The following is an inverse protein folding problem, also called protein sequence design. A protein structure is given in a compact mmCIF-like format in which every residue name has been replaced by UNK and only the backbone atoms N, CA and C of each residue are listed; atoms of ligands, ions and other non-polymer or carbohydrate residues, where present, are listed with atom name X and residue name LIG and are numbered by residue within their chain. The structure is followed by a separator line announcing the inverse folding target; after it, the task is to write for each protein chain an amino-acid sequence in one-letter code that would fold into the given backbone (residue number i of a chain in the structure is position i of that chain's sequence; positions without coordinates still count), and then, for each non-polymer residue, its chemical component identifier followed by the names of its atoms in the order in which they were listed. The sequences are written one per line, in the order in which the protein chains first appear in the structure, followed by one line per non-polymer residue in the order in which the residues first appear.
data_IF_724111265161
#
_entry.id   IF_724111265161
#
_cell.length_a   1.000
_cell.length_b   1.000
_cell.length_c   1.000
_cell.angle_alpha   90.00
_cell.angle_beta   90.00
_cell.angle_gamma   90.00
#
_symmetry.space_group_name_H-M   'P 1'
#
loop_
_entity.id
_entity.type
_entity.pdbx_description
1 polymer ?
#
# COMPACT_ATOMS: atom_id res chain seq x y z
N UNK A 1 53.70 21.92 -20.51
CA UNK A 1 52.65 21.53 -22.09
C UNK A 1 52.06 20.08 -20.87
N UNK A 2 50.90 20.33 -20.92
CA UNK A 2 49.75 19.76 -20.60
C UNK A 2 49.62 18.06 -21.66
N UNK A 3 49.63 17.43 -21.45
CA UNK A 3 49.53 16.04 -22.32
C UNK A 3 48.20 15.87 -23.06
N UNK A 4 47.45 15.87 -24.04
CA UNK A 4 46.74 16.08 -24.56
C UNK A 4 46.08 14.50 -23.86
N UNK A 5 46.57 13.73 -23.81
CA UNK A 5 46.20 12.26 -23.36
C UNK A 5 45.55 12.07 -22.12
N UNK A 6 45.71 13.02 -21.09
CA UNK A 6 46.08 13.21 -19.62
C UNK A 6 44.45 13.51 -19.04
N UNK A 7 44.21 15.09 -20.71
CA UNK A 7 42.71 15.62 -20.40
C UNK A 7 41.65 14.25 -20.58
N UNK A 8 41.90 13.61 -21.75
CA UNK A 8 40.35 12.65 -22.28
C UNK A 8 40.15 11.81 -21.45
N UNK A 9 41.31 11.15 -20.25
CA UNK A 9 41.31 10.06 -19.23
C UNK A 9 40.41 10.61 -18.37
N UNK A 10 40.95 11.83 -17.68
CA UNK A 10 40.14 12.58 -16.67
C UNK A 10 38.51 12.86 -17.07
N UNK A 11 37.78 12.79 -18.59
CA UNK A 11 36.58 13.60 -19.06
C UNK A 11 35.97 11.99 -19.10
N UNK A 12 36.13 10.72 -19.24
CA UNK A 12 35.72 9.46 -19.29
C UNK A 12 35.43 9.45 -17.70
N UNK A 13 35.41 9.62 -16.55
CA UNK A 13 35.19 9.43 -15.19
C UNK A 13 34.06 10.24 -14.77
N UNK A 14 34.27 11.35 -15.42
CA UNK A 14 32.85 12.21 -15.20
C UNK A 14 31.57 11.66 -15.42
N UNK A 15 31.52 11.16 -16.42
CA UNK A 15 30.60 10.15 -17.40
C UNK A 15 29.90 9.01 -16.62
N UNK A 16 30.54 8.58 -15.57
CA UNK A 16 29.96 7.43 -14.79
C UNK A 16 29.31 8.03 -13.46
N UNK A 17 28.36 9.16 -13.86
CA UNK A 17 27.01 9.63 -13.28
C UNK A 17 26.13 8.38 -13.36
N UNK A 18 25.61 7.74 -11.93
CA UNK A 18 24.88 7.18 -11.51
C UNK A 18 23.83 6.80 -11.89
N UNK A 19 23.22 5.95 -12.24
CA UNK A 19 21.52 5.33 -12.50
C UNK A 19 20.97 6.32 -11.83
N UNK A 20 20.68 7.07 -10.97
CA UNK A 20 20.07 7.56 -9.95
C UNK A 20 19.33 8.95 -10.32
N UNK A 21 19.06 8.89 -12.30
CA UNK A 21 18.12 9.77 -12.72
C UNK A 21 16.99 10.14 -12.45
N UNK A 22 16.16 9.10 -11.46
CA UNK A 22 14.99 9.13 -11.69
C UNK A 22 14.00 9.72 -9.74
N UNK A 23 15.22 10.13 -9.26
CA UNK A 23 14.67 10.59 -7.72
C UNK A 23 14.86 11.97 -7.40
N UNK A 24 14.72 12.50 -7.39
CA UNK A 24 14.94 13.90 -7.14
C UNK A 24 14.54 14.02 -5.35
N UNK A 25 15.63 14.84 -4.70
CA UNK A 25 15.76 15.10 -3.53
C UNK A 25 15.24 15.95 -3.06
N UNK A 26 14.12 15.27 -2.08
CA UNK A 26 13.17 16.59 -1.63
C UNK A 26 12.49 16.26 -0.29
N UNK A 27 11.92 17.22 0.35
CA UNK A 27 11.09 17.21 1.64
C UNK A 27 10.06 17.09 1.50
N UNK A 28 9.45 17.58 0.14
CA UNK A 28 8.10 17.01 0.18
C UNK A 28 7.52 15.69 0.58
N UNK A 29 6.60 15.02 1.42
CA UNK A 29 5.94 13.96 1.96
C UNK A 29 4.83 13.51 0.88
N UNK A 30 4.81 14.15 0.15
CA UNK A 30 3.74 13.73 -1.09
C UNK A 30 4.60 13.13 -2.30
N UNK A 31 5.82 13.99 -2.95
CA UNK A 31 6.71 13.80 -3.49
C UNK A 31 7.34 12.04 -3.42
N UNK A 32 7.88 11.76 -1.99
CA UNK A 32 8.31 10.72 -1.83
C UNK A 32 6.87 9.45 -1.54
N UNK A 33 6.14 9.80 -1.70
CA UNK A 33 5.07 8.71 -1.80
C UNK A 33 5.11 8.52 -3.42
N UNK A 34 5.16 9.49 -3.78
CA UNK A 34 5.00 9.26 -5.82
C UNK A 34 6.44 8.58 -6.27
N UNK A 35 7.43 9.03 -5.65
CA UNK A 35 8.79 8.68 -6.24
C UNK A 35 8.68 7.02 -5.33
N UNK A 36 8.57 6.84 -4.31
CA UNK A 36 8.46 5.27 -3.93
C UNK A 36 7.84 4.67 -5.00
N UNK A 37 6.55 4.95 -4.99
CA UNK A 37 5.57 3.98 -6.27
C UNK A 37 6.12 3.82 -7.48
N UNK A 38 7.06 4.97 -8.19
CA UNK A 38 8.26 4.76 -9.01
C UNK A 38 9.25 3.40 -9.00
N UNK A 39 9.18 3.99 -7.75
CA UNK A 39 10.29 2.78 -7.68
C UNK A 39 10.03 1.39 -7.58
N UNK A 40 9.16 1.23 -7.02
CA UNK A 40 8.48 -0.21 -6.72
C UNK A 40 8.10 -0.54 -8.14
N UNK A 41 7.02 0.56 -8.97
CA UNK A 41 7.00 -0.32 -10.42
C UNK A 41 8.06 -0.18 -11.12
N UNK A 42 9.40 0.43 -11.15
CA UNK A 42 10.87 -0.18 -11.70
C UNK A 42 11.45 -1.27 -10.78
N UNK A 43 10.66 -2.00 -9.89
CA UNK A 43 11.70 -3.19 -9.27
C UNK A 43 12.49 -3.09 -8.46
N UNK A 44 12.80 -1.81 -7.89
CA UNK A 44 13.89 -1.00 -6.78
C UNK A 44 13.01 -1.09 -5.43
N UNK A 45 12.50 -2.14 -5.08
CA UNK A 45 12.03 -1.90 -3.40
C UNK A 45 12.86 -1.50 -2.12
N UNK A 46 14.30 -1.43 -2.57
CA UNK A 46 15.06 -1.08 -1.34
C UNK A 46 14.50 0.54 -1.06
N UNK A 47 15.13 1.19 -1.92
CA UNK A 47 15.11 2.83 -1.86
C UNK A 47 13.47 3.08 -1.63
N UNK A 48 13.07 2.26 -2.36
CA UNK A 48 11.19 2.39 -2.14
C UNK A 48 11.06 2.44 -0.83
N UNK A 49 11.58 1.69 0.20
CA UNK A 49 11.41 1.45 1.61
C UNK A 49 11.41 2.59 2.33
N UNK A 50 12.40 2.92 1.95
CA UNK A 50 13.23 3.97 2.97
C UNK A 50 12.29 5.53 2.46
N UNK A 51 11.93 5.61 1.05
CA UNK A 51 11.00 6.48 0.80
C UNK A 51 10.07 6.49 2.15
N UNK A 52 9.13 5.58 2.09
CA UNK A 52 7.53 5.22 2.31
C UNK A 52 7.88 5.65 3.73
N UNK A 53 9.31 5.00 4.38
CA UNK A 53 9.11 5.22 5.73
C UNK A 53 9.51 6.58 6.31
N UNK A 54 10.21 7.66 5.41
CA UNK A 54 10.43 9.12 5.40
C UNK A 54 9.01 9.54 4.93
N UNK A 55 8.86 9.59 4.14
CA UNK A 55 7.09 9.83 4.70
C UNK A 55 6.37 9.72 5.56
N UNK A 56 5.93 8.44 6.09
CA UNK A 56 5.45 8.12 6.98
C UNK A 56 5.70 9.14 8.47
N UNK A 57 7.10 9.16 8.79
CA UNK A 57 7.75 10.28 9.60
C UNK A 57 7.38 11.68 9.47
N UNK A 58 7.62 12.22 8.19
CA UNK A 58 6.91 13.61 8.44
C UNK A 58 5.64 13.47 8.45
N UNK A 59 4.74 12.91 7.62
CA UNK A 59 3.43 12.91 8.18
C UNK A 59 2.72 13.27 9.52
N UNK A 60 3.79 12.34 10.12
CA UNK A 60 3.01 12.15 11.49
C UNK A 60 3.76 13.08 12.10
N UNK A 61 5.03 13.79 12.24
CA UNK A 61 5.60 15.25 12.78
C UNK A 61 4.60 16.41 12.52
N UNK A 62 3.97 16.30 11.04
CA UNK A 62 3.12 17.60 10.29
C UNK A 62 1.28 17.39 11.01
N UNK A 63 1.28 16.20 11.44
CA UNK A 63 -0.11 15.51 12.00
C UNK A 63 -0.57 15.70 10.60
N UNK A 64 -0.67 15.35 9.56
CA UNK A 64 -1.25 14.74 8.11
C UNK A 64 -1.94 13.70 8.38
N UNK A 65 -3.25 13.78 8.53
CA UNK A 65 -4.14 12.69 8.67
C UNK A 65 -4.20 11.84 7.68
N UNK A 66 -4.35 12.33 6.42
CA UNK A 66 -4.36 12.24 4.94
C UNK A 66 -2.98 11.86 4.17
N UNK A 67 -2.33 12.57 4.42
CA UNK A 67 -0.64 11.82 4.29
C UNK A 67 -0.71 10.61 4.58
N UNK A 68 -0.82 10.05 6.18
CA UNK A 68 -0.71 9.11 6.94
C UNK A 68 -1.54 7.94 6.56
N UNK A 69 -2.70 8.30 6.19
CA UNK A 69 -3.24 7.38 5.25
C UNK A 69 -3.07 6.62 3.94
N UNK A 70 -2.66 7.66 3.65
CA UNK A 70 -1.65 7.01 1.94
C UNK A 70 -0.34 6.76 1.66
N UNK A 71 0.45 6.90 2.98
CA UNK A 71 1.58 6.44 3.61
C UNK A 71 1.66 4.97 3.70
N UNK A 72 0.42 4.93 5.40
CA UNK A 72 0.24 3.21 6.08
C UNK A 72 -0.36 2.65 4.55
N UNK A 73 -1.18 2.76 3.88
CA UNK A 73 -1.82 2.21 2.59
C UNK A 73 -0.62 1.83 1.87
N UNK A 74 0.34 2.65 1.36
CA UNK A 74 1.25 2.17 0.41
C UNK A 74 2.61 1.17 1.19
N UNK A 75 2.65 1.59 2.30
CA UNK A 75 3.13 0.25 3.29
C UNK A 75 2.21 -1.14 3.28
N UNK A 76 1.50 -0.50 3.44
CA UNK A 76 0.98 -2.54 3.11
C UNK A 76 0.65 -3.40 2.16
N UNK A 77 0.53 -2.36 1.36
CA UNK A 77 1.02 -2.55 -0.33
C UNK A 77 2.34 -3.00 -0.97
N UNK A 78 3.35 -2.40 -0.37
CA UNK A 78 4.71 -2.66 -0.43
C UNK A 78 5.34 -3.93 0.19
N UNK A 79 4.72 -4.03 1.33
CA UNK A 79 5.26 -5.55 1.92
C UNK A 79 4.05 -6.53 1.21
N UNK A 80 3.24 -6.80 0.38
CA UNK A 80 2.61 -7.81 -0.04
C UNK A 80 3.27 -8.14 -1.55
N UNK A 81 3.94 -6.95 -2.00
CA UNK A 81 4.14 -6.25 -3.40
C UNK A 81 4.93 -8.11 -4.23
N UNK A 82 4.90 -8.21 -5.22
CA UNK A 82 5.87 -8.86 -6.24
C UNK A 82 7.30 -8.01 -6.09
N UNK A 83 7.91 -7.29 -5.94
CA UNK A 83 8.87 -6.70 -5.54
C UNK A 83 9.94 -6.84 -4.43
N UNK A 84 8.86 -6.74 -3.72
CA UNK A 84 9.86 -7.35 -1.92
C UNK A 84 9.76 -9.13 -2.07
N UNK A 85 8.37 -9.88 -2.59
CA UNK A 85 8.83 -11.27 -2.90
C UNK A 85 10.37 -11.76 -4.09
N UNK A 86 10.10 -10.64 -5.13
CA UNK A 86 11.51 -10.60 -5.89
C UNK A 86 12.83 -10.44 -5.63
N UNK A 87 12.46 -10.09 -4.12
CA UNK A 87 14.10 -9.19 -3.27
C UNK A 87 14.14 -9.46 -1.98
N UNK A 88 13.75 -11.37 -1.91
CA UNK A 88 13.64 -12.00 -0.61
C UNK A 88 14.78 -11.91 -0.15
N UNK A 89 15.95 -12.17 -0.66
CA UNK A 89 17.26 -12.53 -0.30
C UNK A 89 17.53 -11.65 0.50
N UNK A 90 17.27 -10.44 0.04
CA UNK A 90 17.85 -9.12 0.52
C UNK A 90 16.64 -8.58 2.16
N UNK A 91 15.48 -9.21 1.78
CA UNK A 91 14.34 -8.65 3.11
C UNK A 91 14.90 -9.91 4.28
N UNK A 92 15.02 -11.28 3.89
CA UNK A 92 15.60 -12.04 4.69
C UNK A 92 16.83 -11.45 5.53
N UNK A 93 17.89 -10.94 5.05
CA UNK A 93 18.90 -10.55 5.32
C UNK A 93 19.11 -9.50 6.19
N UNK A 94 18.27 -8.26 5.92
CA UNK A 94 18.46 -6.93 5.99
C UNK A 94 17.00 -6.64 6.87
N UNK A 95 15.84 -7.43 6.32
CA UNK A 95 15.12 -6.38 6.93
C UNK A 95 14.47 -5.55 6.46
N UNK A 96 13.55 -4.91 6.59
CA UNK A 96 12.87 -4.28 6.31
C UNK A 96 13.16 -2.47 6.98
N UNK A 97 13.03 -1.42 7.03
CA UNK A 97 13.43 -0.09 7.32
C UNK A 97 12.95 -0.11 8.89
N UNK A 98 11.23 -0.06 8.89
CA UNK A 98 10.65 -0.07 10.04
C UNK A 98 10.29 -1.00 10.56
N UNK A 99 9.78 -2.12 10.11
CA UNK A 99 9.58 -3.22 10.76
C UNK A 99 10.70 -4.47 11.23
N UNK A 100 12.17 -4.31 10.64
CA UNK A 100 13.08 -4.83 11.08
C UNK A 100 12.76 -6.67 10.06
N UNK A 101 13.04 -7.07 10.76
CA UNK A 101 13.31 -9.02 9.71
C UNK A 101 12.13 -9.65 9.76
N UNK A 102 11.13 -9.21 9.24
CA UNK A 102 9.70 -9.76 9.32
C UNK A 102 9.51 -10.28 8.15
N UNK A 103 9.93 -10.84 7.30
CA UNK A 103 10.05 -11.29 5.97
C UNK A 103 8.80 -12.26 5.84
N UNK A 104 9.31 -13.10 6.33
CA UNK A 104 7.93 -14.57 6.90
C UNK A 104 6.62 -14.05 6.83
N UNK A 105 6.41 -12.89 8.38
CA UNK A 105 5.22 -12.61 8.38
C UNK A 105 4.64 -10.62 7.88
N UNK A 106 5.28 -10.72 6.61
CA UNK A 106 5.06 -9.60 6.09
C UNK A 106 3.74 -9.24 5.70
N UNK A 107 2.94 -10.39 5.63
CA UNK A 107 1.90 -10.26 5.09
C UNK A 107 0.69 -9.95 6.29
N UNK A 108 1.12 -10.67 7.51
CA UNK A 108 0.47 -10.24 9.05
C UNK A 108 0.72 -8.84 9.40
N UNK A 109 1.75 -8.23 8.97
CA UNK A 109 2.37 -7.44 9.13
C UNK A 109 1.37 -6.15 7.80
N UNK A 110 1.62 -6.52 6.89
CA UNK A 110 0.88 -5.19 5.67
C UNK A 110 -1.18 -5.01 6.67
N UNK A 111 -1.68 -6.63 7.12
CA UNK A 111 -3.27 -6.51 7.77
C UNK A 111 -3.04 -5.36 8.85
N UNK A 112 -1.99 -5.30 9.72
CA UNK A 112 -1.69 -4.10 10.81
C UNK A 112 -1.52 -2.85 9.72
N UNK A 113 -0.86 -2.81 9.20
CA UNK A 113 -0.97 -1.34 8.18
C UNK A 113 -2.59 -1.18 7.70
N UNK A 114 -3.48 -1.99 6.84
CA UNK A 114 -4.02 -1.44 6.11
C UNK A 114 -5.36 -1.48 7.74
N UNK A 115 -5.31 -2.30 8.57
CA UNK A 115 -5.92 -1.97 10.11
C UNK A 115 -5.77 -0.54 10.74
N UNK A 116 -4.79 0.22 10.56
CA UNK A 116 -4.07 1.39 10.91
C UNK A 116 -4.74 2.20 9.70
N UNK A 117 -4.18 2.24 8.72
CA UNK A 117 -5.21 3.04 7.66
C UNK A 117 -6.77 3.29 7.63
N UNK A 118 -7.31 1.64 7.61
CA UNK A 118 -8.89 1.92 7.75
C UNK A 118 -9.40 2.48 9.34
N UNK A 119 -8.99 2.48 10.29
CA UNK A 119 -9.04 3.37 11.62
C UNK A 119 -8.83 5.09 11.56
N UNK A 120 -7.83 5.98 10.45
CA UNK A 120 -7.65 6.98 10.47
C UNK A 120 -8.73 7.62 9.46
N UNK A 121 -8.81 6.30 8.31
CA UNK A 121 -10.12 7.00 6.90
C UNK A 121 -11.52 7.09 8.25
N UNK A 122 -11.49 6.11 9.11
CA UNK A 122 -12.90 6.25 9.82
C UNK A 122 -12.86 7.57 10.83
N UNK A 123 -11.86 7.52 11.23
CA UNK A 123 -11.97 8.77 12.00
C UNK A 123 -11.54 10.25 11.21
N UNK A 124 -11.57 10.29 10.31
CA UNK A 124 -12.13 11.12 9.10
C UNK A 124 -13.04 11.63 9.44
N UNK A 125 -13.83 13.01 9.36
CA UNK A 125 -15.44 13.63 9.09
C UNK A 125 -16.00 13.62 7.49
N UNK A 126 -15.02 13.30 7.05
CA UNK A 126 -14.94 13.50 5.10
C UNK A 126 -15.96 12.25 4.63
N UNK A 127 -16.13 11.07 5.63
CA UNK A 127 -16.71 10.10 4.99
C UNK A 127 -16.07 9.84 3.84
N UNK A 128 -14.67 9.39 3.44
CA UNK A 128 -13.79 9.04 2.31
C UNK A 128 -14.07 7.44 2.04
N UNK A 129 -15.80 7.12 1.63
CA UNK A 129 -16.01 5.38 1.80
C UNK A 129 -15.41 4.99 0.65
N UNK A 130 -15.02 5.51 -0.70
CA UNK A 130 -13.92 5.11 -1.86
C UNK A 130 -13.20 4.49 -1.50
N UNK A 131 -12.55 4.99 -0.45
CA UNK A 131 -10.83 4.96 0.73
C UNK A 131 -11.27 3.43 1.61
N UNK A 132 -12.35 3.36 1.88
CA UNK A 132 -13.21 2.51 2.83
C UNK A 132 -12.97 0.86 2.07
N UNK A 133 -14.27 1.39 0.63
CA UNK A 133 -14.22 0.22 -0.38
C UNK A 133 -13.04 -0.53 -0.04
N UNK A 134 -11.65 0.61 -1.16
CA UNK A 134 -10.49 -0.48 -1.30
C UNK A 134 -9.93 -1.01 -0.05
N UNK A 135 -9.89 0.00 0.85
CA UNK A 135 -8.99 -0.67 2.26
C UNK A 135 -9.45 -2.30 2.67
N UNK A 136 -10.68 -2.76 2.51
CA UNK A 136 -11.71 -3.69 2.89
C UNK A 136 -11.25 -4.86 1.60
N UNK A 137 -11.28 -3.84 0.70
CA UNK A 137 -11.01 -5.46 -0.77
C UNK A 137 -9.42 -5.50 -0.30
N UNK A 138 -8.59 -4.68 0.04
CA UNK A 138 -7.56 -4.79 0.20
C UNK A 138 -6.94 -6.21 1.84
N UNK A 139 -7.83 -5.72 2.67
CA UNK A 139 -8.01 -6.68 3.99
C UNK A 139 -8.31 -8.27 3.40
N UNK A 140 -9.62 -8.08 2.28
CA UNK A 140 -10.15 -9.86 1.42
C UNK A 140 -9.20 -10.23 1.01
N UNK A 141 -8.54 -9.50 0.38
CA UNK A 141 -7.45 -10.16 -0.56
C UNK A 141 -6.18 -10.80 -0.03
N UNK A 142 -5.77 -10.11 1.03
CA UNK A 142 -4.53 -10.37 1.88
C UNK A 142 -5.15 -11.69 2.92
N UNK A 143 -6.27 -11.37 3.25
CA UNK A 143 -6.95 -12.84 4.03
C UNK A 143 -6.87 -13.83 3.22
N UNK A 144 -7.55 -13.86 2.25
CA UNK A 144 -7.91 -14.95 1.00
C UNK A 144 -6.34 -15.63 0.91
N UNK A 145 -5.60 -14.86 0.96
CA UNK A 145 -3.76 -15.00 0.31
C UNK A 145 -3.06 -15.58 1.14
N UNK A 146 -2.92 -15.24 2.19
CA UNK A 146 -2.01 -15.62 3.51
C UNK A 146 -2.52 -16.43 4.23
N UNK A 147 -3.59 -16.25 4.58
CA UNK A 147 -4.48 -16.91 5.73
C UNK A 147 -5.49 -17.63 5.46
N UNK A 148 -6.10 -17.56 4.12
CA UNK A 148 -7.27 -18.41 3.99
C UNK A 148 -8.83 -18.29 4.93
N UNK A 149 -8.71 -17.07 5.87
CA UNK A 149 -9.45 -16.82 6.67
C UNK A 149 -10.95 -16.72 6.27
N UNK A 150 -11.45 -17.44 5.90
CA UNK A 150 -12.59 -17.04 5.05
C UNK A 150 -13.61 -16.07 5.95
N UNK A 151 -14.05 -16.39 7.13
CA UNK A 151 -14.49 -15.24 7.93
C UNK A 151 -13.71 -14.17 7.62
N UNK A 152 -12.77 -13.58 8.22
CA UNK A 152 -12.18 -12.14 7.50
C UNK A 152 -12.32 -11.89 6.53
N UNK A 153 -12.14 -12.89 4.90
CA UNK A 153 -12.51 -12.83 3.49
C UNK A 153 -13.99 -12.51 3.55
N UNK A 154 -15.33 -12.82 4.26
CA UNK A 154 -16.36 -12.45 3.59
C UNK A 154 -16.57 -11.33 4.24
N UNK A 155 -16.77 -10.98 5.64
CA UNK A 155 -16.57 -9.85 6.56
C UNK A 155 -16.24 -8.49 6.17
N UNK A 156 -14.83 -8.46 5.44
CA UNK A 156 -14.19 -6.94 4.55
C UNK A 156 -15.02 -7.53 3.09
N UNK A 157 -14.98 -8.62 2.40
CA UNK A 157 -15.51 -8.75 1.37
C UNK A 157 -17.38 -7.62 1.41
N UNK A 158 -17.99 -8.19 2.37
CA UNK A 158 -19.83 -7.27 2.15
C UNK A 158 -19.15 -6.07 2.96
N UNK A 159 -18.18 -5.65 3.74
CA UNK A 159 -17.82 -4.68 4.25
C UNK A 159 -17.92 -3.61 2.93
N UNK A 160 -16.79 -4.10 1.91
CA UNK A 160 -16.28 -3.15 1.07
C UNK A 160 -17.64 -3.00 0.23
N UNK A 161 -18.89 -3.75 0.22
CA UNK A 161 -19.74 -3.72 -0.66
C UNK A 161 -20.35 -2.40 -0.17
N UNK A 162 -21.05 -2.80 1.26
CA UNK A 162 -21.65 -1.49 1.55
C UNK A 162 -21.34 -0.07 1.47
N UNK A 163 -19.80 0.51 1.97
CA UNK A 163 -19.21 1.73 1.54
C UNK A 163 -19.43 1.92 -0.12
N UNK A 164 -18.72 0.63 -0.97
CA UNK A 164 -19.40 0.58 -2.57
C UNK A 164 -20.82 1.69 -2.92
N UNK A 165 -21.56 1.27 -2.14
CA UNK A 165 -23.01 1.70 -2.80
C UNK A 165 -23.59 2.70 -1.75
N UNK A 166 -22.92 2.94 -0.81
CA UNK A 166 -23.14 4.67 -0.27
C UNK A 166 -22.36 5.51 -0.49
N UNK A 167 -20.79 5.38 -1.27
CA UNK A 167 -19.75 6.14 -1.50
C UNK A 167 -20.25 7.18 -2.29
N UNK A 168 -20.18 8.56 -2.97
CA UNK A 168 -20.06 9.59 -3.40
C UNK A 168 -19.51 9.33 -4.60
N UNK A 169 -20.47 9.25 -6.07
CA UNK A 169 -20.00 8.90 -7.25
C UNK A 169 -19.23 10.12 -7.72
N UNK A 170 -19.92 11.47 -7.41
CA UNK A 170 -18.99 13.01 -7.74
C UNK A 170 -17.40 12.26 -7.74
N UNK A 171 -16.97 11.79 -6.40
CA UNK A 171 -15.64 11.96 -5.81
C UNK A 171 -14.85 10.55 -6.39
N UNK A 172 -13.98 10.92 -7.25
CA UNK A 172 -13.11 10.18 -8.02
C UNK A 172 -12.74 9.24 -6.99
N UNK A 173 -13.11 7.94 -7.38
CA UNK A 173 -12.57 6.20 -7.04
C UNK A 173 -11.07 6.51 -6.36
N UNK A 174 -9.96 7.71 -7.26
CA UNK A 174 -8.68 7.43 -7.22
C UNK A 174 -8.39 8.39 -6.12
N UNK A 175 -8.90 9.42 -5.64
CA UNK A 175 -8.76 10.25 -4.68
C UNK A 175 -7.42 10.00 -3.45
N UNK A 176 -7.50 8.40 -2.90
CA UNK A 176 -6.88 8.19 -1.90
C UNK A 176 -6.10 6.79 -2.22
N UNK A 177 -6.83 5.75 -3.08
CA UNK A 177 -6.73 4.93 -3.22
C UNK A 177 -6.62 4.02 -5.06
N UNK A 178 -5.79 3.30 -5.16
CA UNK A 178 -5.80 2.90 -7.17
C UNK A 178 -6.20 1.71 -6.18
N UNK A 179 -7.56 1.54 -7.70
CA UNK A 179 -7.76 0.01 -7.24
C UNK A 179 -6.77 -1.33 -7.23
N UNK A 180 -7.59 -2.53 -6.49
CA UNK A 180 -6.79 -3.14 -5.90
C UNK A 180 -6.28 -4.02 -7.15
N UNK A 181 -4.55 -4.47 -6.34
CA UNK A 181 -3.99 -4.84 -7.90
C UNK A 181 -5.03 -6.16 -8.77
N UNK A 182 -4.77 -5.85 -10.01
CA UNK A 182 -5.25 -6.93 -11.00
C UNK A 182 -6.40 -7.05 -11.44
N UNK A 183 -7.13 -5.98 -10.81
CA UNK A 183 -8.86 -6.22 -11.35
C UNK A 183 -8.76 -4.59 -12.15
N UNK A 184 -9.81 -4.58 -13.21
CA UNK A 184 -10.63 -3.65 -13.97
C UNK A 184 -11.44 -2.77 -13.01
N UNK A 185 -12.06 -3.49 -12.08
CA UNK A 185 -12.74 -2.84 -11.55
C UNK A 185 -13.71 -3.40 -10.11
N UNK A 186 -14.39 -2.69 -9.58
CA UNK A 186 -14.74 -2.82 -7.91
C UNK A 186 -15.78 -4.15 -8.32
N UNK A 187 -16.46 -4.27 -9.43
CA UNK A 187 -17.82 -5.75 -9.33
C UNK A 187 -16.76 -6.69 -10.12
N UNK A 188 -15.80 -6.51 -11.04
CA UNK A 188 -15.01 -7.92 -10.87
C UNK A 188 -14.06 -8.31 -9.76
N UNK A 189 -13.63 -7.81 -8.68
CA UNK A 189 -13.08 -8.01 -7.75
C UNK A 189 -14.04 -8.62 -7.05
N UNK A 190 -15.60 -7.95 -6.92
CA UNK A 190 -16.50 -8.81 -5.77
C UNK A 190 -16.81 -9.94 -6.29
N UNK A 191 -17.29 -10.32 -7.54
CA UNK A 191 -17.64 -11.52 -8.60
C UNK A 191 -16.92 -12.49 -7.96
N UNK A 192 -15.35 -11.97 -8.31
CA UNK A 192 -14.64 -13.32 -8.08
C UNK A 192 -14.43 -13.15 -7.25
N UNK A 193 -14.28 -12.62 -6.67
CA UNK A 193 -13.92 -13.27 -4.41
C UNK A 193 -15.32 -13.63 -3.83
N UNK A 194 -16.45 -13.70 -3.92
CA UNK A 194 -17.63 -13.84 -3.77
C UNK A 194 -17.86 -15.52 -4.31
N UNK A 195 -17.52 -15.86 -5.54
CA UNK A 195 -17.75 -16.48 -6.56
C UNK A 195 -16.77 -17.79 -5.53
N UNK A 196 -14.83 -17.44 -5.14
CA UNK A 196 -14.53 -18.41 -4.51
C UNK A 196 -14.56 -18.83 -3.34
N UNK A 197 -15.42 -17.88 -2.74
CA UNK A 197 -15.21 -17.72 -1.19
C UNK A 197 -16.72 -18.34 -0.82
N UNK A 198 -17.72 -18.29 -1.77
CA UNK A 198 -19.42 -18.38 -1.05
C UNK A 198 -19.46 -17.90 -0.21
N UNK A 199 -19.14 -16.01 -0.02
CA UNK A 199 -19.66 -15.41 0.77
C UNK A 199 -21.34 -15.44 1.02
N UNK A 200 -21.99 -15.90 1.71
CA UNK A 200 -23.22 -15.66 1.94
C UNK A 200 -23.66 -14.12 2.10
N UNK A 201 -24.55 -13.49 1.33
CA UNK A 201 -25.00 -12.25 1.73
C UNK A 201 -25.39 -12.03 3.24
N UNK A 202 -25.17 -11.65 4.15
CA UNK A 202 -25.55 -11.30 5.37
C UNK A 202 -26.58 -12.27 6.21
N UNK A 203 -25.90 -12.98 6.48
CA UNK A 203 -27.16 -13.39 8.01
C UNK A 203 -26.21 -13.75 9.80
N UNK A 204 -26.03 -12.45 10.29
CA UNK A 204 -25.04 -12.09 11.27
C UNK A 204 -25.44 -10.67 11.88
N UNK A 205 -26.81 -10.29 11.75
CA UNK A 205 -27.16 -8.95 12.57
C UNK A 205 -27.97 -9.19 13.14
N UNK A 206 -29.07 -10.48 13.71
CA UNK A 206 -29.78 -10.57 14.30
C UNK A 206 -29.54 -11.65 15.84
N UNK A 207 -28.92 -11.03 16.54
CA UNK A 207 -28.41 -11.44 17.49
C UNK A 207 -27.55 -10.78 18.81
N UNK A 208 -28.68 -9.62 18.99
CA UNK A 208 -28.28 -9.27 20.89
C UNK A 208 -29.09 -7.72 20.58
N UNK A 209 -30.38 -8.00 20.41
CA UNK A 209 -31.66 -6.83 21.00
C UNK A 209 -32.38 -8.02 22.10
N UNK A 210 -32.31 -8.62 23.03
CA UNK A 210 -33.39 -9.25 23.58
C UNK A 210 -33.18 -8.11 24.95
N UNK A 211 -34.02 -6.86 25.02
CA UNK A 211 -34.34 -6.06 26.84
C UNK A 211 -35.68 -6.61 26.90
N UNK A 212 -35.62 -7.26 28.52
CA UNK A 212 -37.04 -6.96 28.64
C UNK A 212 -37.45 -5.88 29.35
#
# INVERSE_FOLDING_TARGET
MLNKNCIIIFLSYILSGCSAVDIVETNDPHMKIEQALLLINSNRPIPADKLIVQAIRIFKESNDSIGLVRAYRLRGDFLISSQVENNENFFNKYGFILDGKIYDNRHEKAIDYFIITKNLIKADKRNLYSALTQIHMKLAKTYSDHTNNHKEVCDNLETSKKYYNIRDKSIPDNLLVTLVFGHKSYNEFYKEFNTKHHCKAGLNETSSLIIP
#
